data_IF_302148397052
#
_entry.id   IF_302148397052
#
_cell.length_a   1.000
_cell.length_b   1.000
_cell.length_c   1.000
_cell.angle_alpha   90.00
_cell.angle_beta   90.00
_cell.angle_gamma   90.00
#
_symmetry.space_group_name_H-M   'P 1'
#
loop_
_entity.id
_entity.type
_entity.pdbx_description
1 polymer ?
#
# COMPACT_ATOMS: atom_id res chain seq x y z
N UNK A 1 -9.18 14.69 -21.00
CA UNK A 1 -9.40 15.54 -20.06
C UNK A 1 -7.64 15.95 -19.77
N UNK A 2 -7.61 17.29 -19.90
CA UNK A 2 -5.96 17.76 -19.59
C UNK A 2 -6.14 18.19 -18.10
N UNK A 3 -6.16 17.34 -17.21
CA UNK A 3 -5.71 16.74 -15.63
C UNK A 3 -5.21 17.99 -14.92
N UNK A 4 -4.86 18.43 -14.16
CA UNK A 4 -4.47 19.56 -13.14
C UNK A 4 -2.85 18.77 -12.91
N UNK A 5 -1.82 19.15 -13.86
CA UNK A 5 -0.99 18.69 -13.77
C UNK A 5 0.02 19.50 -13.26
N UNK A 6 0.89 18.97 -11.91
CA UNK A 6 1.69 19.03 -11.19
C UNK A 6 2.62 20.69 -11.44
N UNK A 7 2.83 21.64 -11.24
CA UNK A 7 4.24 22.57 -11.67
C UNK A 7 5.48 22.20 -11.00
N UNK A 8 5.72 20.68 -12.24
CA UNK A 8 7.27 20.01 -11.33
C UNK A 8 8.62 20.52 -10.88
N UNK A 9 8.35 22.03 -11.56
CA UNK A 9 9.14 22.62 -10.96
C UNK A 9 10.00 23.33 -9.70
N UNK A 10 8.49 22.95 -8.88
CA UNK A 10 8.34 23.77 -7.54
C UNK A 10 7.95 22.15 -6.67
N UNK A 11 8.22 20.99 -7.36
CA UNK A 11 8.03 20.28 -6.36
C UNK A 11 9.21 19.32 -6.68
N UNK A 12 10.12 19.53 -7.64
CA UNK A 12 11.46 18.52 -7.56
C UNK A 12 13.03 19.18 -7.37
N UNK A 13 13.29 18.51 -6.83
CA UNK A 13 14.75 18.18 -6.43
C UNK A 13 15.37 19.15 -7.59
N UNK A 14 15.94 20.39 -7.75
CA UNK A 14 16.80 20.60 -8.95
C UNK A 14 18.08 20.40 -8.80
N UNK A 15 18.48 19.98 -7.73
CA UNK A 15 19.93 19.20 -7.90
C UNK A 15 19.93 17.63 -8.17
N UNK A 16 19.19 16.85 -8.51
CA UNK A 16 18.85 15.72 -8.41
C UNK A 16 19.24 15.54 -10.00
N UNK A 17 20.63 15.32 -10.41
CA UNK A 17 21.27 14.67 -11.24
C UNK A 17 20.96 13.27 -12.08
N UNK A 18 20.44 12.38 -10.96
CA UNK A 18 20.03 10.98 -11.03
C UNK A 18 18.86 10.77 -11.70
N UNK A 19 18.14 11.83 -12.20
CA UNK A 19 16.50 11.58 -12.48
C UNK A 19 16.65 11.97 -14.05
N UNK A 20 15.61 11.71 -15.33
CA UNK A 20 15.50 12.16 -16.46
C UNK A 20 14.18 11.84 -16.92
N UNK A 21 13.66 12.41 -17.64
CA UNK A 21 12.20 12.36 -18.29
C UNK A 21 12.16 11.80 -19.72
N UNK A 22 11.52 10.73 -19.61
CA UNK A 22 10.66 9.89 -20.54
C UNK A 22 9.35 10.10 -20.52
N UNK A 23 9.18 10.32 -21.99
CA UNK A 23 7.14 10.30 -22.19
C UNK A 23 6.19 10.77 -21.01
N UNK A 24 6.86 11.85 -20.99
CA UNK A 24 5.99 12.58 -19.66
C UNK A 24 6.42 11.87 -18.04
N UNK A 25 6.87 11.09 -17.96
CA UNK A 25 7.06 10.10 -16.18
C UNK A 25 9.06 10.80 -16.25
N UNK A 26 8.61 10.67 -15.02
CA UNK A 26 10.30 10.90 -14.41
C UNK A 26 10.88 9.39 -13.87
N UNK A 27 11.93 9.25 -14.12
CA UNK A 27 12.75 7.99 -13.90
C UNK A 27 13.92 8.46 -13.32
N UNK A 28 13.82 7.84 -12.32
CA UNK A 28 15.11 7.20 -11.69
C UNK A 28 16.52 6.51 -12.28
N UNK A 29 17.47 7.31 -12.87
CA UNK A 29 18.55 6.71 -13.74
C UNK A 29 19.30 4.69 -13.53
N UNK A 30 18.97 4.35 -11.85
CA UNK A 30 19.54 3.44 -11.21
C UNK A 30 18.43 2.64 -11.04
N UNK A 31 16.88 3.09 -11.59
CA UNK A 31 15.75 2.33 -11.47
C UNK A 31 15.60 1.43 -12.52
N UNK A 32 15.97 -0.20 -12.47
CA UNK A 32 15.64 -0.81 -13.68
C UNK A 32 14.13 -0.77 -13.54
N UNK A 33 13.41 -0.53 -14.62
CA UNK A 33 12.24 -0.57 -14.53
C UNK A 33 11.69 -2.32 -14.95
N UNK A 34 11.65 -2.92 -14.10
CA UNK A 34 10.67 -4.19 -14.52
C UNK A 34 9.50 -3.73 -14.92
N UNK A 35 9.09 -4.13 -16.53
CA UNK A 35 7.97 -4.15 -16.40
C UNK A 35 6.52 -5.00 -15.86
N UNK A 36 5.86 -4.49 -15.38
CA UNK A 36 4.40 -4.85 -14.81
C UNK A 36 4.16 -6.31 -15.33
N UNK A 37 4.70 -7.76 -15.50
CA UNK A 37 3.91 -8.33 -15.78
C UNK A 37 2.99 -8.76 -14.61
N UNK A 38 1.51 -8.38 -15.25
CA UNK A 38 0.31 -8.50 -14.81
C UNK A 38 0.05 -9.95 -15.26
N UNK A 39 0.40 -10.96 -14.68
CA UNK A 39 -0.07 -12.06 -15.04
C UNK A 39 -1.75 -12.19 -16.22
N UNK A 40 -1.30 -12.94 -17.10
CA UNK A 40 -2.49 -12.68 -17.76
C UNK A 40 -3.75 -13.80 -17.75
N UNK A 41 -4.65 -13.05 -16.56
CA UNK A 41 -5.10 -13.63 -15.79
C UNK A 41 -6.75 -13.14 -16.62
N UNK A 42 -7.55 -14.50 -17.60
CA UNK A 42 -8.98 -14.39 -18.14
C UNK A 42 -9.50 -13.36 -17.33
N UNK A 43 -10.54 -12.66 -17.88
CA UNK A 43 -11.43 -11.94 -17.34
C UNK A 43 -12.55 -11.94 -16.11
N UNK A 44 -12.77 -13.53 -16.53
CA UNK A 44 -13.56 -14.32 -15.16
C UNK A 44 -12.90 -14.79 -14.47
N UNK A 45 -11.48 -15.25 -14.55
CA UNK A 45 -11.12 -15.25 -12.84
C UNK A 45 -10.06 -13.98 -12.26
N UNK A 46 -9.92 -12.90 -12.84
CA UNK A 46 -10.00 -11.71 -12.39
C UNK A 46 -10.68 -10.82 -11.55
N UNK A 47 -12.23 -11.78 -12.24
CA UNK A 47 -13.22 -10.89 -11.49
C UNK A 47 -13.47 -11.88 -10.19
N UNK A 48 -13.47 -12.99 -10.38
CA UNK A 48 -13.60 -13.78 -8.86
C UNK A 48 -12.48 -13.91 -8.16
N UNK A 49 -11.19 -13.64 -8.54
CA UNK A 49 -10.21 -12.72 -7.56
C UNK A 49 -10.44 -11.68 -7.06
N UNK A 50 -10.79 -10.50 -7.84
CA UNK A 50 -11.00 -9.73 -7.68
C UNK A 50 -12.11 -9.43 -6.31
N UNK A 51 -12.81 -10.16 -6.31
CA UNK A 51 -14.29 -10.40 -5.22
C UNK A 51 -14.06 -11.15 -4.32
N UNK A 52 -13.54 -12.68 -4.41
CA UNK A 52 -13.06 -13.36 -3.41
C UNK A 52 -11.88 -13.19 -2.53
N UNK A 53 -10.58 -12.66 -3.16
CA UNK A 53 -9.70 -12.07 -2.92
C UNK A 53 -10.12 -10.69 -2.78
N UNK A 54 -10.73 -10.24 -1.60
CA UNK A 54 -11.53 -9.09 -1.67
C UNK A 54 -9.26 -8.19 -0.93
N UNK A 55 -9.82 -7.33 -2.27
CA UNK A 55 -8.38 -6.15 -2.21
C UNK A 55 -8.44 -5.69 -0.31
N UNK A 56 -7.31 -5.47 0.19
CA UNK A 56 -6.69 -5.15 1.17
C UNK A 56 -7.70 -3.70 1.52
N UNK A 57 -7.50 -2.91 0.39
CA UNK A 57 -7.60 -1.40 0.35
C UNK A 57 -9.08 -1.60 0.62
N UNK A 58 -10.11 -2.40 0.82
CA UNK A 58 -11.55 -1.90 0.19
C UNK A 58 -12.21 -2.16 1.28
N UNK A 59 -12.21 -2.14 2.66
CA UNK A 59 -12.47 -1.65 4.04
C UNK A 59 -13.30 -0.20 4.35
N UNK A 60 -14.48 0.10 4.47
CA UNK A 60 -14.74 1.44 4.91
C UNK A 60 -13.80 1.70 5.77
N UNK A 61 -13.34 1.20 6.56
CA UNK A 61 -12.25 2.42 7.61
C UNK A 61 -11.14 2.80 6.46
N UNK A 62 -10.49 2.06 5.55
CA UNK A 62 -9.41 2.92 4.68
C UNK A 62 -10.11 3.71 3.84
N UNK A 63 -11.00 3.59 3.50
CA UNK A 63 -11.91 4.25 2.76
C UNK A 63 -11.90 5.78 3.11
N UNK A 64 -12.45 5.57 4.34
CA UNK A 64 -12.90 7.07 5.21
C UNK A 64 -12.14 7.65 5.49
N UNK A 65 -10.59 6.57 5.62
CA UNK A 65 -9.74 7.26 6.26
C UNK A 65 -8.77 8.22 4.72
N UNK A 66 -9.26 8.09 3.91
CA UNK A 66 -8.25 8.48 2.96
C UNK A 66 -9.18 9.35 2.01
N UNK A 67 -10.06 9.03 2.04
CA UNK A 67 -10.94 10.17 1.13
C UNK A 67 -11.13 11.08 2.07
N UNK A 68 -11.11 11.17 3.51
CA UNK A 68 -11.18 12.39 4.14
C UNK A 68 -9.40 12.80 4.11
N UNK A 69 -8.43 12.60 4.01
CA UNK A 69 -7.37 12.88 3.99
C UNK A 69 -6.80 13.59 2.34
N UNK A 70 -7.94 12.76 1.65
CA UNK A 70 -7.59 13.86 0.35
C UNK A 70 -8.59 14.96 -0.08
N UNK A 71 -9.74 14.87 0.96
CA UNK A 71 -10.63 16.20 0.97
C UNK A 71 -9.72 17.19 1.30
N UNK A 72 -8.93 16.95 2.63
CA UNK A 72 -8.10 18.19 3.29
C UNK A 72 -7.27 18.91 2.54
N UNK A 73 -6.60 18.14 1.53
CA UNK A 73 -5.60 18.32 0.37
C UNK A 73 -5.98 20.07 -0.06
N UNK A 74 -5.48 20.96 -0.09
CA UNK A 74 -6.03 22.37 -0.85
C UNK A 74 -5.46 22.26 -1.91
N UNK A 75 -6.05 23.35 -2.79
CA UNK A 75 -6.03 23.28 -3.75
C UNK A 75 -4.72 23.43 -4.56
N UNK A 76 -3.42 24.00 -3.82
CA UNK A 76 -2.39 23.87 -4.31
C UNK A 76 -1.35 23.01 -3.48
N UNK A 77 -2.03 21.95 -3.16
CA UNK A 77 -1.04 21.29 -2.36
C UNK A 77 -1.43 19.54 -2.94
N UNK A 78 -0.04 19.09 -3.30
CA UNK A 78 0.27 17.62 -3.62
C UNK A 78 0.38 16.56 -2.66
N UNK A 79 -0.01 15.37 -2.92
CA UNK A 79 0.22 14.25 -2.70
C UNK A 79 0.78 13.75 -3.38
N UNK A 80 1.77 12.29 -2.57
CA UNK A 80 2.76 11.08 -3.19
C UNK A 80 2.24 10.17 -2.88
N UNK A 81 1.59 8.70 -3.90
CA UNK A 81 1.11 7.56 -3.38
C UNK A 81 2.14 6.56 -4.09
N UNK A 82 2.89 6.27 -3.13
CA UNK A 82 4.40 5.40 -3.10
C UNK A 82 3.81 3.70 -3.16
N UNK A 83 4.34 2.96 -3.91
CA UNK A 83 3.73 1.68 -4.42
C UNK A 83 2.40 1.62 -5.07
N UNK A 84 2.02 2.74 -6.11
CA UNK A 84 0.82 3.21 -6.82
C UNK A 84 -0.04 1.83 -7.62
N UNK A 85 1.03 0.76 -7.49
CA UNK A 85 0.39 -0.13 -9.06
C UNK A 85 0.10 -0.08 -10.33
N UNK A 86 -1.46 0.24 -10.04
CA UNK A 86 -2.14 0.48 -11.22
C UNK A 86 -3.36 1.02 -10.93
N UNK A 87 -3.45 1.94 -10.31
CA UNK A 87 -4.75 3.11 -9.38
C UNK A 87 -4.15 4.28 -9.17
N UNK A 88 -4.87 5.26 -9.75
CA UNK A 88 -4.60 6.67 -9.41
C UNK A 88 -5.76 6.94 -8.56
N UNK A 89 -5.45 7.47 -7.13
CA UNK A 89 -6.33 7.23 -6.28
C UNK A 89 -7.38 9.00 -6.00
N UNK A 90 -6.21 10.03 -6.63
CA UNK A 90 -6.79 11.19 -7.08
C UNK A 90 -6.19 12.07 -8.38
N UNK A 91 -6.70 12.95 -9.07
CA UNK A 91 -5.78 13.98 -9.29
C UNK A 91 -4.83 14.79 -9.42
N UNK A 92 -5.10 15.21 -8.14
CA UNK A 92 -3.52 15.75 -7.13
C UNK A 92 -2.50 14.53 -6.28
N UNK A 93 -2.61 13.61 -6.73
CA UNK A 93 -1.85 12.79 -6.31
C UNK A 93 -0.72 12.12 -7.70
N UNK A 94 0.29 12.47 -7.17
CA UNK A 94 1.53 11.75 -8.17
C UNK A 94 1.56 10.61 -7.85
N UNK A 95 1.64 9.01 -8.49
CA UNK A 95 1.53 8.10 -8.41
C UNK A 95 3.25 7.68 -9.11
N UNK A 96 3.81 6.97 -7.71
CA UNK A 96 5.28 6.96 -7.73
C UNK A 96 5.14 5.07 -7.41
N UNK A 97 6.04 4.80 -8.48
CA UNK A 97 6.09 3.32 -8.72
C UNK A 97 7.36 2.62 -8.92
N UNK A 98 7.72 1.03 -9.06
CA UNK A 98 9.07 0.73 -9.15
C UNK A 98 8.17 0.50 -10.74
N UNK A 99 7.63 -0.65 -10.90
CA UNK A 99 6.92 -0.63 -12.00
C UNK A 99 6.48 0.09 -12.92
N UNK A 100 6.83 0.31 -14.07
CA UNK A 100 6.14 1.50 -15.05
C UNK A 100 4.83 0.83 -15.50
N UNK A 101 3.94 1.78 -15.42
CA UNK A 101 2.60 1.47 -16.54
C UNK A 101 2.11 3.25 -16.42
N UNK A 102 1.04 2.81 -17.33
CA UNK A 102 0.36 4.24 -17.65
C UNK A 102 -0.12 5.05 -16.85
N UNK A 103 -0.58 4.45 -15.50
CA UNK A 103 -0.82 5.64 -14.48
C UNK A 103 0.67 5.92 -13.26
N UNK A 104 1.35 5.28 -14.11
CA UNK A 104 2.66 5.89 -12.77
C UNK A 104 3.12 7.22 -13.70
N UNK A 105 3.65 8.27 -12.32
CA UNK A 105 4.18 9.39 -13.20
C UNK A 105 5.57 9.49 -12.72
N UNK A 106 5.88 8.77 -11.76
CA UNK A 106 7.56 8.56 -11.27
C UNK A 106 7.76 7.13 -11.30
N UNK A 107 9.02 6.54 -11.93
CA UNK A 107 9.41 5.31 -11.68
C UNK A 107 10.47 5.53 -10.97
N UNK A 108 10.81 4.85 -9.69
CA UNK A 108 11.64 5.06 -8.52
C UNK A 108 11.43 3.98 -7.48
N UNK A 109 12.15 3.34 -6.63
CA UNK A 109 12.36 2.91 -5.29
C UNK A 109 11.45 3.96 -4.51
N UNK A 110 11.20 3.32 -3.09
CA UNK A 110 10.58 4.16 -2.31
C UNK A 110 11.61 5.00 -1.43
N UNK A 111 12.62 4.06 -1.21
CA UNK A 111 13.97 5.24 -0.82
C UNK A 111 14.26 5.93 -1.37
N UNK A 112 14.07 6.68 -2.78
CA UNK A 112 14.70 7.90 -3.39
C UNK A 112 13.32 8.38 -3.91
N UNK A 113 12.85 9.44 -3.82
CA UNK A 113 12.09 10.01 -4.33
C UNK A 113 12.62 11.62 -4.67
N UNK A 114 12.06 11.49 -6.14
CA UNK A 114 12.21 13.20 -6.89
C UNK A 114 12.20 13.96 -6.29
N UNK A 115 10.98 14.25 -5.09
CA UNK A 115 10.86 15.53 -4.38
C UNK A 115 11.51 16.62 -3.73
N UNK A 116 11.48 17.55 -3.97
CA UNK A 116 12.46 18.59 -3.08
C UNK A 116 11.46 18.49 -1.37
N UNK A 117 12.66 18.74 -0.43
CA UNK A 117 12.08 18.59 1.07
C UNK A 117 11.08 19.53 1.42
N UNK A 118 10.34 18.92 2.18
CA UNK A 118 8.97 20.08 2.31
C UNK A 118 8.41 20.29 1.50
N UNK A 119 7.90 19.59 0.29
CA UNK A 119 7.26 19.99 -0.76
C UNK A 119 5.85 19.48 -1.06
N UNK A 120 5.68 18.26 -0.35
CA UNK A 120 4.39 17.48 -0.43
C UNK A 120 3.77 17.84 1.12
N UNK A 121 2.36 17.47 0.81
CA UNK A 121 1.21 17.68 1.92
C UNK A 121 0.85 16.35 2.50
N UNK A 122 0.82 15.01 1.97
CA UNK A 122 0.42 14.03 1.91
C UNK A 122 1.61 12.96 1.38
N UNK A 123 1.52 11.88 2.38
CA UNK A 123 2.23 10.79 1.21
C UNK A 123 1.58 9.43 1.55
N UNK A 124 1.11 8.81 0.61
CA UNK A 124 0.51 7.19 1.01
C UNK A 124 1.04 6.10 0.44
N UNK A 125 0.54 5.05 1.37
CA UNK A 125 1.70 3.85 1.30
C UNK A 125 0.68 2.94 1.08
N UNK A 126 0.25 1.91 0.86
CA UNK A 126 -0.82 0.85 0.78
C UNK A 126 0.35 -0.48 0.32
N UNK A 127 0.21 -1.60 1.49
CA UNK A 127 0.77 -2.66 1.19
C UNK A 127 2.23 -2.57 0.66
N UNK A 128 3.33 -1.83 1.05
CA UNK A 128 4.34 -1.39 0.31
C UNK A 128 5.85 -1.94 1.13
N UNK A 129 5.16 -1.47 2.71
CA UNK A 129 6.47 -1.27 3.66
C UNK A 129 6.63 -2.77 3.81
N UNK A 130 6.40 -3.75 3.76
CA UNK A 130 6.34 -5.10 3.95
C UNK A 130 7.48 -5.92 2.85
N UNK A 131 7.06 -5.32 2.05
CA UNK A 131 8.04 -5.60 0.85
C UNK A 131 9.44 -4.82 0.23
N UNK A 132 9.92 -4.08 1.63
CA UNK A 132 10.87 -3.38 1.33
C UNK A 132 11.82 -3.86 2.44
N UNK A 133 13.02 -4.67 1.94
CA UNK A 133 14.16 -4.99 3.35
C UNK A 133 14.39 -3.90 4.49
N UNK A 134 14.30 -2.64 4.27
CA UNK A 134 14.65 -1.43 5.16
C UNK A 134 13.76 -0.36 4.90
N UNK A 135 12.24 -1.03 5.72
CA UNK A 135 11.18 0.38 5.05
C UNK A 135 11.50 1.18 6.07
N UNK A 136 12.51 1.66 7.34
CA UNK A 136 12.42 2.67 7.83
C UNK A 136 13.87 3.88 6.68
N UNK A 137 14.03 3.25 5.50
CA UNK A 137 15.20 4.53 4.59
C UNK A 137 13.55 5.21 3.79
N UNK A 138 12.50 4.61 3.07
CA UNK A 138 11.10 4.66 2.85
C UNK A 138 10.66 6.23 3.82
N UNK A 139 10.38 5.57 4.87
CA UNK A 139 10.04 6.22 6.20
C UNK A 139 10.93 7.85 6.59
N UNK A 140 12.27 7.38 6.56
CA UNK A 140 13.03 8.77 6.06
C UNK A 140 12.96 9.74 5.12
N UNK A 141 12.48 8.99 3.81
CA UNK A 141 12.57 9.55 2.64
C UNK A 141 10.96 10.57 2.73
N UNK A 142 10.58 9.93 2.78
CA UNK A 142 8.78 10.01 3.05
C UNK A 142 8.75 11.40 3.83
N UNK A 143 9.54 11.77 5.25
CA UNK A 143 9.21 12.64 6.04
C UNK A 143 10.31 13.41 5.72
N UNK A 144 11.34 13.47 5.02
CA UNK A 144 12.16 14.61 4.65
C UNK A 144 11.10 15.42 3.09
N UNK A 145 10.36 14.63 2.59
CA UNK A 145 9.64 14.92 1.32
C UNK A 145 8.27 15.89 1.75
N UNK A 146 7.74 15.65 3.05
CA UNK A 146 6.65 16.10 3.82
C UNK A 146 6.76 17.55 3.98
N UNK A 147 5.80 18.26 4.23
CA UNK A 147 5.94 19.59 4.76
C UNK A 147 5.74 19.15 6.33
N UNK A 148 5.91 19.93 7.15
CA UNK A 148 5.75 20.54 8.65
C UNK A 148 4.48 20.40 8.44
N UNK A 149 3.79 19.10 9.51
CA UNK A 149 2.06 19.11 9.65
C UNK A 149 1.60 18.44 8.41
N UNK A 150 2.67 18.20 7.64
CA UNK A 150 2.23 16.91 6.15
C UNK A 150 1.94 15.79 7.29
N UNK A 151 0.98 14.64 6.01
CA UNK A 151 0.22 13.24 6.82
C UNK A 151 1.12 12.29 6.10
N UNK A 152 1.74 11.13 6.56
CA UNK A 152 1.83 9.89 6.20
C UNK A 152 1.00 8.72 6.73
N UNK A 153 -0.18 8.27 5.37
CA UNK A 153 -0.32 7.37 5.69
C UNK A 153 -0.01 6.20 5.14
N UNK A 154 0.25 5.05 5.62
CA UNK A 154 0.90 3.66 5.63
C UNK A 154 -0.18 3.04 6.03
N UNK A 155 -0.11 1.56 5.16
CA UNK A 155 -0.94 0.86 5.10
C UNK A 155 0.06 -0.86 5.05
N UNK A 156 -0.11 -1.76 6.46
CA UNK A 156 0.62 -3.21 6.17
C UNK A 156 0.10 -3.58 6.67
N UNK A 157 0.46 -5.71 6.08
CA UNK A 157 -0.60 -6.32 6.64
C UNK A 157 0.00 -7.41 7.30
N UNK A 158 -1.14 -8.07 8.49
CA UNK A 158 -0.41 -8.25 9.70
C UNK A 158 -0.91 -10.05 9.58
N UNK A 159 -1.71 -10.50 10.10
CA UNK A 159 -2.55 -11.81 9.84
C UNK A 159 -2.85 -12.38 8.69
N UNK A 160 -1.79 -12.25 7.55
CA UNK A 160 -2.19 -12.97 6.44
C UNK A 160 -1.00 -14.01 6.26
N UNK A 161 -1.22 -14.92 5.21
CA UNK A 161 -0.23 -15.87 4.50
C UNK A 161 0.77 -14.73 4.20
N UNK A 162 1.96 -14.97 3.67
CA UNK A 162 3.11 -15.20 2.66
C UNK A 162 2.43 -14.71 1.03
N UNK A 163 2.86 -13.56 0.87
CA UNK A 163 2.17 -12.61 -0.36
C UNK A 163 3.14 -12.31 -1.41
N UNK A 164 3.65 -12.91 -2.42
CA UNK A 164 4.87 -11.97 -3.25
C UNK A 164 4.74 -10.73 -3.95
N UNK A 165 5.72 -10.36 -3.64
CA UNK A 165 5.43 -8.92 -4.78
C UNK A 165 6.47 -8.32 -4.54
N UNK A 166 7.62 -8.46 -5.26
CA UNK A 166 8.62 -9.59 -5.61
C UNK A 166 8.87 -10.14 -4.00
N UNK A 167 9.26 -9.64 -3.02
CA UNK A 167 9.54 -10.33 -1.65
C UNK A 167 8.15 -10.04 -0.84
N UNK A 168 8.65 -10.50 0.57
CA UNK A 168 7.29 -10.04 1.68
C UNK A 168 8.61 -10.67 3.16
N UNK A 169 8.83 -9.29 3.61
CA UNK A 169 9.98 -9.32 4.67
C UNK A 169 8.76 -9.11 6.08
N UNK A 170 8.12 -8.73 6.22
CA UNK A 170 7.41 -7.62 7.84
C UNK A 170 5.87 -8.43 7.81
N UNK A 171 5.52 -8.19 9.12
CA UNK A 171 4.64 -8.44 9.26
C UNK A 171 4.54 -7.31 11.02
N UNK A 172 3.57 -6.34 10.83
CA UNK A 172 3.85 -5.33 11.73
C UNK A 172 2.69 -5.28 12.46
N UNK A 173 3.03 -5.72 14.21
CA UNK A 173 2.01 -5.32 14.78
C UNK A 173 1.48 -4.06 15.32
N UNK A 174 0.78 -3.59 15.92
CA UNK A 174 0.23 -2.25 16.14
C UNK A 174 1.19 -1.21 16.60
N UNK A 175 1.87 -1.80 18.21
CA UNK A 175 3.60 -1.19 18.48
C UNK A 175 4.64 -1.74 17.50
N UNK A 176 4.91 -2.53 16.73
CA UNK A 176 5.59 -2.09 15.54
C UNK A 176 5.73 -1.60 14.66
N UNK A 177 3.93 -0.73 14.42
CA UNK A 177 4.18 -0.09 13.44
C UNK A 177 4.86 1.41 14.26
N UNK A 178 3.65 1.80 15.39
CA UNK A 178 4.59 3.01 16.29
C UNK A 178 5.69 3.13 16.56
N UNK A 179 6.82 1.86 16.41
CA UNK A 179 8.27 1.69 16.45
C UNK A 179 9.10 2.32 14.75
N UNK A 180 8.14 2.13 13.86
CA UNK A 180 8.36 2.93 12.65
C UNK A 180 8.85 4.43 12.59
N UNK A 181 8.21 5.27 13.47
CA UNK A 181 7.99 6.73 13.67
C UNK A 181 8.56 7.00 14.93
N UNK A 182 9.98 7.84 14.92
CA UNK A 182 10.58 8.17 15.71
C UNK A 182 9.45 9.44 16.44
N UNK A 183 9.33 9.29 17.85
CA UNK A 183 8.76 10.41 18.10
C UNK A 183 8.95 11.78 18.16
N UNK A 184 10.62 11.87 18.00
CA UNK A 184 11.37 13.27 17.64
C UNK A 184 10.45 13.96 16.73
N UNK A 185 9.88 13.08 15.76
CA UNK A 185 9.79 13.74 14.29
C UNK A 185 8.67 13.41 13.86
N UNK A 186 7.94 12.37 14.15
CA UNK A 186 6.53 11.84 14.17
C UNK A 186 5.44 12.38 15.47
N UNK A 187 4.58 12.54 14.88
CA UNK A 187 3.33 12.41 16.03
C UNK A 187 1.80 10.85 15.09
N UNK A 188 2.44 9.96 15.87
CA UNK A 188 1.10 9.01 15.34
C UNK A 188 -0.23 9.51 15.84
N UNK A 189 -1.12 9.89 14.97
CA UNK A 189 -2.49 10.82 14.74
C UNK A 189 -3.70 9.38 15.04
N UNK A 190 -3.23 8.14 14.59
CA UNK A 190 -4.52 6.90 14.24
C UNK A 190 -3.10 6.13 13.88
N UNK A 191 -4.43 4.54 14.66
CA UNK A 191 -3.68 3.34 13.79
C UNK A 191 -5.54 2.91 13.95
N UNK A 192 -5.28 2.20 13.28
CA UNK A 192 -6.56 1.47 12.84
C UNK A 192 -6.48 -0.20 12.16
N UNK A 193 -7.77 -0.50 11.72
CA UNK A 193 -7.73 -2.13 11.25
C UNK A 193 -7.96 -1.88 9.68
N UNK A 194 -6.70 -1.89 8.68
CA UNK A 194 -7.39 -1.85 8.11
C UNK A 194 -7.88 -3.73 7.01
N UNK A 195 -7.60 -4.13 7.68
CA UNK A 195 -8.39 -5.78 7.11
C UNK A 195 -8.80 -6.29 8.41
N UNK A 196 -10.05 -6.60 8.61
CA UNK A 196 -10.58 -7.52 9.44
C UNK A 196 -10.33 -8.91 9.85
N UNK A 197 -10.59 -9.85 10.83
CA UNK A 197 -10.02 -10.71 11.91
C UNK A 197 -10.96 -11.60 10.89
N UNK A 198 -11.64 -12.07 10.65
CA UNK A 198 -12.43 -12.81 9.50
C UNK A 198 -11.47 -13.09 7.94
N UNK A 199 -11.52 -11.28 7.72
CA UNK A 199 -10.66 -11.41 5.77
C UNK A 199 -9.33 -12.36 6.43
N UNK A 200 -8.93 -11.72 7.38
CA UNK A 200 -7.17 -12.44 7.86
C UNK A 200 -7.74 -13.61 8.23
N UNK A 201 -8.13 -14.44 8.93
CA UNK A 201 -8.59 -15.98 8.81
C UNK A 201 -8.82 -16.56 7.72
N UNK A 202 -9.77 -16.48 7.22
CA UNK A 202 -9.70 -16.68 6.06
C UNK A 202 -8.77 -17.00 4.53
N UNK A 203 -8.03 -16.06 4.42
CA UNK A 203 -6.66 -16.35 3.80
C UNK A 203 -5.66 -17.15 4.37
N UNK A 204 -5.78 -16.94 5.65
CA UNK A 204 -4.36 -18.37 6.23
C UNK A 204 -5.27 -19.67 6.31
N UNK A 205 -6.86 -19.73 6.38
CA UNK A 205 -7.38 -21.02 6.35
C UNK A 205 -7.64 -21.67 4.77
N UNK A 206 -7.56 -20.57 3.68
CA UNK A 206 -7.59 -21.06 2.08
C UNK A 206 -5.95 -21.55 1.98
N UNK A 207 -5.06 -21.01 2.45
CA UNK A 207 -3.72 -21.16 2.47
C UNK A 207 -3.30 -22.81 3.20
N UNK A 208 -3.70 -22.58 4.23
CA UNK A 208 -3.72 -24.42 5.62
C UNK A 208 -4.42 -25.40 4.13
N UNK A 209 -5.18 -25.42 4.30
CA UNK A 209 -6.24 -26.75 3.27
C UNK A 209 -4.86 -26.87 1.94
N UNK A 210 -4.88 -25.88 0.64
CA UNK A 210 -4.29 -25.98 0.00
C UNK A 210 -3.17 -26.83 0.00
N UNK A 211 -2.11 -26.09 1.21
CA UNK A 211 -0.79 -26.17 1.31
C UNK A 211 -1.02 -27.74 1.98
N UNK A 212 -2.05 -28.05 2.63
CA UNK A 212 -1.50 -29.90 3.08
C UNK A 212 -2.58 -30.62 2.23
N UNK A 213 -3.12 -30.21 1.16
CA UNK A 213 -3.62 -30.94 0.13
C UNK A 213 -2.02 -31.26 -1.17
N UNK A 214 -1.42 -30.23 -0.95
CA UNK A 214 -0.44 -30.16 -1.72
C UNK A 214 0.98 -31.32 -1.08
N UNK A 215 0.73 -31.90 -0.20
CA UNK A 215 1.98 -32.87 0.56
C UNK A 215 1.18 -34.12 -0.42
N UNK A 216 -0.10 -34.11 -0.29
CA UNK A 216 -0.23 -35.72 -1.48
C UNK A 216 0.21 -35.43 -2.80
N UNK A 217 0.13 -34.56 -3.26
CA UNK A 217 0.66 -34.25 -4.63
C UNK A 217 0.66 -32.67 -5.12
N UNK A 218 1.54 -32.12 -5.47
CA UNK A 218 1.53 -30.51 -5.85
C UNK A 218 0.04 -30.02 -6.47
N UNK A 219 -0.16 -30.83 -8.06
CA UNK A 219 -1.13 -30.43 -8.18
C UNK A 219 -2.48 -30.17 -7.68
N UNK A 220 -2.48 -30.66 -6.74
CA UNK A 220 -3.77 -30.06 -5.62
C UNK A 220 -3.76 -29.55 -5.14
N UNK A 221 -2.86 -28.47 -5.08
CA UNK A 221 -3.36 -27.12 -4.66
C UNK A 221 -4.04 -25.46 -5.05
N UNK A 222 -3.59 -25.99 -5.90
CA UNK A 222 -5.04 -24.86 -7.33
C UNK A 222 -6.33 -25.25 -6.95
N UNK A 223 -6.76 -26.58 -7.00
CA UNK A 223 -8.19 -26.76 -7.00
C UNK A 223 -8.84 -26.68 -5.88
N UNK A 224 -7.67 -27.00 -4.73
CA UNK A 224 -7.89 -26.92 -2.85
C UNK A 224 -8.17 -25.54 -2.86
N UNK A 225 -7.38 -24.59 -2.83
CA UNK A 225 -7.39 -23.42 -2.94
C UNK A 225 -8.95 -22.74 -3.43
N UNK A 226 -8.99 -23.14 -5.30
CA UNK A 226 -10.14 -22.32 -5.37
C UNK A 226 -11.61 -23.13 -4.63
N UNK A 227 -11.08 -24.27 -4.36
CA UNK A 227 -12.89 -24.87 -3.63
C UNK A 227 -12.80 -24.32 -2.34
N UNK A 228 -11.93 -24.34 -1.23
CA UNK A 228 -11.46 -23.64 0.00
C UNK A 228 -12.23 -22.14 -0.10
N UNK A 229 -11.40 -21.33 -1.41
CA UNK A 229 -11.79 -19.83 -1.24
C UNK A 229 -13.07 -19.78 -1.23
N UNK A 230 -13.98 -20.74 -1.93
CA UNK A 230 -15.59 -20.48 -2.07
C UNK A 230 -16.19 -20.90 -0.76
N UNK A 231 -15.50 -22.11 -0.24
CA UNK A 231 -16.22 -22.71 0.53
C UNK A 231 -16.17 -22.15 2.22
N UNK A 232 -15.50 -21.21 2.29
CA UNK A 232 -14.60 -20.45 3.75
C UNK A 232 -14.85 -18.73 3.38
N UNK A 233 -15.67 -18.82 1.98
CA UNK A 233 -16.36 -17.22 2.06
C UNK A 233 -17.08 -16.86 2.90
N UNK A 234 -17.77 -17.21 3.54
CA UNK A 234 -18.51 -16.62 5.37
C UNK A 234 -17.88 -16.41 5.94
N UNK A 235 -16.43 -16.63 6.46
CA UNK A 235 -15.27 -16.53 7.42
C UNK A 235 -15.64 -14.63 6.99
N UNK A 236 -15.26 -14.01 5.90
CA UNK A 236 -15.05 -12.63 5.78
C UNK A 236 -16.33 -11.66 6.21
N UNK A 237 -17.50 -12.62 6.47
CA UNK A 237 -18.95 -11.87 7.28
C UNK A 237 -18.21 -11.70 8.48
N UNK A 238 -17.74 -12.14 9.23
CA UNK A 238 -16.88 -11.82 10.48
C UNK A 238 -16.31 -10.20 10.75
N UNK A 239 -15.90 -9.78 9.73
CA UNK A 239 -15.27 -8.27 9.76
C UNK A 239 -16.36 -7.45 9.93
N UNK A 240 -17.85 -7.55 9.86
CA UNK A 240 -19.12 -7.11 9.91
C UNK A 240 -19.12 -6.93 11.85
N UNK A 241 -18.57 -7.67 12.14
CA UNK A 241 -18.15 -7.23 13.84
C UNK A 241 -17.03 -6.94 14.10
N UNK A 242 -16.30 -6.83 14.15
CA UNK A 242 -14.79 -6.31 14.05
C UNK A 242 -14.87 -5.32 14.72
N UNK A 243 -15.82 -3.89 13.86
CA UNK A 243 -15.57 -2.98 14.80
C UNK A 243 -15.99 -2.35 16.48
N UNK A 244 -16.70 -3.91 16.69
CA UNK A 244 -17.83 -4.06 17.68
C UNK A 244 -16.91 -4.83 18.91
N UNK A 245 -16.04 -5.52 18.35
CA UNK A 245 -15.47 -6.51 18.95
C UNK A 245 -14.06 -5.78 19.89
N UNK A 246 -13.92 -6.40 21.30
CA UNK A 246 -13.56 -5.63 21.94
C UNK A 246 -12.06 -5.63 22.46
N UNK A 247 -11.78 -6.80 21.77
CA UNK A 247 -10.41 -7.40 21.49
C UNK A 247 -10.24 -7.59 20.01
N UNK A 248 -10.76 -6.41 19.45
CA UNK A 248 -10.29 -6.30 17.91
C UNK A 248 -8.87 -6.10 17.13
N UNK A 249 -7.98 -6.01 18.47
CA UNK A 249 -6.76 -5.73 17.88
C UNK A 249 -5.73 -6.85 18.25
N UNK A 250 -5.83 -7.66 18.52
CA UNK A 250 -5.42 -8.85 18.53
C UNK A 250 -4.96 -10.08 17.40
N UNK A 251 -5.93 -9.73 16.11
CA UNK A 251 -5.59 -10.74 15.39
C UNK A 251 -6.55 -9.77 14.20
N UNK A 252 -6.08 -8.91 13.63
CA UNK A 252 -6.45 -7.82 12.41
C UNK A 252 -5.55 -8.35 11.21
N UNK A 253 -6.23 -8.55 10.25
CA UNK A 253 -5.68 -9.32 9.00
C UNK A 253 -4.73 -7.94 8.27
N UNK A 254 -5.07 -6.82 8.55
CA UNK A 254 -3.87 -5.87 8.68
C UNK A 254 -4.12 -4.41 9.06
N UNK A 255 -3.36 -3.19 9.45
CA UNK A 255 -3.72 -2.42 10.05
C UNK A 255 -3.01 -0.67 9.33
N UNK A 256 -3.91 -0.11 9.55
CA UNK A 256 -3.22 1.32 8.45
C UNK A 256 -3.04 2.53 9.71
N UNK A 257 -2.12 3.29 9.69
CA UNK A 257 -1.22 4.19 10.74
C UNK A 257 -1.31 5.72 9.63
N UNK A 258 -2.17 6.72 10.18
CA UNK A 258 -1.67 8.28 9.83
C UNK A 258 -0.68 8.88 10.82
N UNK A 259 0.44 9.12 10.37
CA UNK A 259 1.40 9.98 11.08
C UNK A 259 1.27 11.39 10.48
N UNK A 260 1.73 11.79 11.45
CA UNK A 260 2.18 13.64 11.06
C UNK A 260 3.36 13.99 11.30
N UNK A 261 4.00 14.62 10.48
CA UNK A 261 5.26 15.36 10.28
C UNK A 261 5.91 16.65 11.66
N UNK A 262 6.13 16.40 12.38
CA UNK A 262 6.44 17.13 13.32
C UNK A 262 6.94 18.66 12.80
N UNK A 263 7.12 20.00 13.42
CA UNK A 263 7.46 21.03 13.04
C UNK A 263 9.26 21.09 13.23
#
# INVERSE_FOLDING_TARGET
>A
MEGNRPDWASLIDASATAWEWRDNRLYHKEAISEPYHQPSVGRLRRMLLDHVYAAHNASRAVRGALDRLLRELRTDEWAANIGAGVKRLHSRVINVDLHDSEVIDVVTRGQKLPFASNSLALAISQEVLEHLPKPFETIREVHRVLKPGGRFYCQVPFVIGYHHGPHDYWRFTREGIEQLFNPDHWTVQQIGISVGHGTGFYRIAVEFFAVTASAVHRSLYIPTKAAFSILLLPLKFADLLTPFAAERDRSPGGNFCIAVKRT
#
